data_IF_039670405047
#
_entry.id   IF_039670405047
#
_cell.length_a   1.000
_cell.length_b   1.000
_cell.length_c   1.000
_cell.angle_alpha   90.00
_cell.angle_beta   90.00
_cell.angle_gamma   90.00
#
_symmetry.space_group_name_H-M   'P 1'
#
loop_
_entity.id
_entity.type
_entity.pdbx_description
1 polymer ?
#
# COMPACT_ATOMS: atom_id res chain seq x y z
N UNK A 1 23.22 69.23 36.28
CA UNK A 1 23.22 69.35 35.09
C UNK A 1 22.51 68.37 34.09
N UNK A 2 21.55 68.98 33.15
CA UNK A 2 20.63 68.55 32.22
C UNK A 2 21.39 68.41 31.46
N UNK A 3 21.43 66.73 30.92
CA UNK A 3 21.51 66.35 29.42
C UNK A 3 20.71 65.46 28.67
N UNK A 4 19.60 66.22 27.95
CA UNK A 4 18.09 65.18 26.86
C UNK A 4 19.43 65.03 25.83
N UNK A 5 19.12 63.56 25.71
CA UNK A 5 19.29 62.51 24.53
C UNK A 5 17.79 61.81 24.04
N UNK A 6 16.91 62.23 22.97
CA UNK A 6 16.36 62.05 21.88
C UNK A 6 16.38 60.56 21.97
N UNK A 7 14.92 60.37 21.43
CA UNK A 7 13.91 59.27 20.58
C UNK A 7 14.94 58.62 19.97
N UNK A 8 15.16 56.84 20.55
CA UNK A 8 15.20 56.14 19.78
C UNK A 8 14.64 54.54 19.96
N UNK A 9 13.43 54.83 19.32
CA UNK A 9 12.68 53.30 19.20
C UNK A 9 13.62 52.50 19.35
N UNK A 10 13.78 51.83 20.38
CA UNK A 10 14.60 50.39 20.51
C UNK A 10 13.82 49.35 20.07
N UNK A 11 14.30 48.47 19.02
CA UNK A 11 13.78 47.31 18.39
C UNK A 11 13.67 46.66 19.51
N UNK A 12 12.36 46.17 19.64
CA UNK A 12 12.13 45.07 20.35
C UNK A 12 12.68 43.80 19.59
N UNK A 13 13.24 43.13 20.46
CA UNK A 13 14.12 41.67 20.09
C UNK A 13 12.76 40.44 20.28
N UNK A 14 12.23 40.17 19.41
CA UNK A 14 11.02 39.32 20.00
C UNK A 14 11.04 37.91 19.21
N UNK A 15 11.77 36.43 19.94
CA UNK A 15 11.90 35.37 19.66
C UNK A 15 12.18 34.64 18.59
N UNK A 16 13.32 33.86 19.06
CA UNK A 16 13.94 32.75 17.58
C UNK A 16 12.71 31.93 18.32
N UNK A 17 12.14 31.47 16.55
CA UNK A 17 11.37 30.27 16.93
C UNK A 17 12.20 29.50 16.57
N UNK A 18 12.12 28.10 18.07
CA UNK A 18 12.89 27.09 17.55
C UNK A 18 12.17 25.80 16.61
N UNK A 19 12.93 25.69 16.33
CA UNK A 19 12.70 24.35 14.91
C UNK A 19 12.60 23.27 15.88
N UNK A 20 10.85 22.82 16.07
CA UNK A 20 10.71 21.82 16.41
C UNK A 20 10.80 20.57 15.74
N UNK A 21 11.52 19.99 15.17
CA UNK A 21 11.93 18.67 14.37
C UNK A 21 11.06 17.48 15.15
N UNK A 22 10.07 18.28 14.07
CA UNK A 22 9.18 16.85 13.70
C UNK A 22 9.38 15.50 13.15
N UNK A 23 10.73 14.74 13.87
CA UNK A 23 10.57 13.07 13.75
C UNK A 23 9.41 12.32 13.68
N UNK A 24 8.97 12.24 12.43
CA UNK A 24 8.28 11.52 11.93
C UNK A 24 8.90 9.78 11.84
N UNK A 25 8.45 9.30 12.98
CA UNK A 25 8.82 7.98 12.94
C UNK A 25 7.94 7.29 11.51
N UNK A 26 8.84 7.23 10.75
CA UNK A 26 8.59 5.98 9.43
C UNK A 26 8.38 4.92 10.33
N UNK A 27 7.83 3.98 10.61
CA UNK A 27 7.54 2.66 10.67
C UNK A 27 7.80 2.01 9.82
N UNK A 28 8.57 1.02 9.62
CA UNK A 28 9.26 0.59 8.44
C UNK A 28 8.28 -0.28 8.30
N UNK A 29 7.89 0.15 7.04
CA UNK A 29 7.11 -0.57 5.89
C UNK A 29 7.63 -2.09 5.76
N UNK A 30 6.92 -2.97 6.58
CA UNK A 30 7.25 -4.22 6.37
C UNK A 30 6.82 -4.50 5.56
N UNK A 31 7.67 -4.86 4.33
CA UNK A 31 7.06 -5.34 2.99
C UNK A 31 6.31 -6.48 3.31
N UNK A 32 5.22 -6.14 3.01
CA UNK A 32 3.69 -7.51 2.87
C UNK A 32 3.78 -8.37 1.85
N UNK A 33 4.28 -9.53 3.17
CA UNK A 33 4.61 -10.90 1.93
C UNK A 33 3.80 -11.32 1.44
N UNK A 34 3.93 -11.46 0.21
CA UNK A 34 2.77 -11.90 -0.80
C UNK A 34 2.44 -13.36 -1.09
N UNK A 35 1.42 -13.45 -1.25
CA UNK A 35 0.79 -14.91 -1.55
C UNK A 35 0.36 -15.26 -2.79
N UNK A 36 0.33 -16.64 -3.45
CA UNK A 36 -0.60 -16.92 -4.81
C UNK A 36 -1.94 -16.94 -3.86
N UNK A 37 -2.82 -16.69 -4.76
CA UNK A 37 -4.19 -16.55 -4.05
C UNK A 37 -5.11 -17.42 -5.34
N UNK A 38 -5.42 -18.26 -5.47
CA UNK A 38 -5.99 -18.76 -6.46
C UNK A 38 -7.90 -19.11 -6.92
N UNK A 39 -8.70 -18.46 -7.74
CA UNK A 39 -10.06 -18.60 -7.71
C UNK A 39 -10.00 -17.12 -7.74
N UNK A 40 -9.92 -16.20 -7.29
CA UNK A 40 -9.86 -14.71 -6.75
C UNK A 40 -9.82 -13.63 -8.23
N UNK A 41 -9.17 -14.05 -8.98
CA UNK A 41 -9.03 -13.04 -9.96
C UNK A 41 -10.80 -13.00 -10.89
N UNK A 42 -10.19 -11.70 -11.57
CA UNK A 42 -11.73 -11.55 -12.19
C UNK A 42 -11.43 -12.24 -13.81
N UNK A 43 -11.79 -12.22 -14.98
CA UNK A 43 -11.95 -12.52 -16.22
C UNK A 43 -10.76 -11.49 -16.68
N UNK A 44 -9.63 -11.52 -17.52
CA UNK A 44 -8.63 -11.04 -17.86
C UNK A 44 -7.75 -10.03 -16.62
N UNK A 45 -7.84 -10.51 -15.89
CA UNK A 45 -7.38 -9.73 -14.35
C UNK A 45 -6.13 -10.90 -13.32
N UNK A 46 -5.96 -11.92 -13.99
CA UNK A 46 -5.38 -12.65 -12.95
C UNK A 46 -3.40 -12.14 -13.34
N UNK A 47 -2.90 -12.72 -12.37
CA UNK A 47 -1.38 -12.32 -12.06
C UNK A 47 -0.72 -12.84 -13.09
N UNK A 48 0.87 -13.12 -13.37
CA UNK A 48 1.60 -14.44 -13.34
C UNK A 48 2.76 -14.71 -12.54
N UNK A 49 3.44 -15.78 -12.55
CA UNK A 49 4.55 -15.49 -11.88
C UNK A 49 5.89 -15.35 -12.03
N UNK A 50 6.06 -14.25 -13.63
CA UNK A 50 6.61 -13.92 -14.15
C UNK A 50 6.77 -12.60 -13.65
N UNK A 51 5.72 -12.15 -13.38
CA UNK A 51 5.46 -10.36 -13.15
C UNK A 51 4.37 -9.86 -14.82
N UNK A 52 4.07 -8.73 -14.37
CA UNK A 52 3.21 -8.10 -15.53
C UNK A 52 3.94 -7.84 -16.70
N UNK A 53 3.16 -7.75 -17.72
CA UNK A 53 3.97 -8.25 -18.79
C UNK A 53 4.14 -9.38 -19.61
N UNK A 54 4.41 -10.73 -19.02
CA UNK A 54 4.62 -11.71 -19.19
C UNK A 54 2.97 -12.14 -19.65
N UNK A 55 3.01 -13.61 -20.68
CA UNK A 55 1.83 -13.97 -21.82
C UNK A 55 1.10 -14.64 -20.80
N UNK A 56 1.58 -15.19 -19.83
CA UNK A 56 0.54 -15.91 -18.53
C UNK A 56 -0.99 -14.64 -17.92
N UNK A 57 -0.03 -13.48 -17.53
CA UNK A 57 -1.00 -12.61 -17.06
C UNK A 57 -2.30 -12.29 -17.97
N UNK A 58 -3.27 -11.97 -17.72
CA UNK A 58 -4.61 -12.08 -17.90
C UNK A 58 -5.32 -12.97 -18.80
N UNK A 59 -4.91 -14.16 -18.58
CA UNK A 59 -5.31 -15.23 -19.49
C UNK A 59 -6.64 -15.66 -19.35
N UNK A 60 -6.77 -15.39 -17.42
CA UNK A 60 -8.05 -16.15 -17.19
C UNK A 60 -9.53 -15.85 -17.79
N UNK A 61 -9.63 -16.27 -18.41
CA UNK A 61 -11.02 -16.67 -19.56
C UNK A 61 -12.65 -16.52 -18.73
N UNK A 62 -12.52 -16.76 -17.59
CA UNK A 62 -13.92 -16.29 -16.94
C UNK A 62 -13.51 -15.58 -14.97
N UNK A 63 -14.59 -15.09 -14.70
CA UNK A 63 -14.15 -14.36 -13.48
C UNK A 63 -14.35 -15.69 -12.55
N UNK A 64 -13.28 -15.55 -11.26
CA UNK A 64 -12.64 -16.28 -10.40
C UNK A 64 -12.37 -17.95 -10.96
N UNK A 65 -11.57 -17.76 -11.87
CA UNK A 65 -11.72 -19.49 -12.63
C UNK A 65 -10.44 -19.85 -11.62
N UNK A 66 -10.64 -21.22 -11.12
CA UNK A 66 -9.84 -22.06 -10.25
C UNK A 66 -8.54 -22.04 -10.54
N UNK A 67 -8.16 -22.28 -11.39
CA UNK A 67 -6.58 -22.44 -11.82
C UNK A 67 -5.87 -21.03 -12.14
N UNK A 68 -6.65 -19.58 -12.11
CA UNK A 68 -6.16 -18.40 -12.22
C UNK A 68 -6.18 -17.69 -11.31
N UNK A 69 -4.92 -16.88 -10.44
CA UNK A 69 -4.57 -16.78 -9.45
C UNK A 69 -4.18 -14.78 -9.59
N UNK A 70 -4.03 -14.21 -8.43
CA UNK A 70 -3.49 -12.98 -7.82
C UNK A 70 -2.55 -13.14 -6.67
N UNK A 71 -1.94 -11.89 -6.67
CA UNK A 71 -0.98 -11.78 -5.89
C UNK A 71 -1.48 -11.32 -4.47
N UNK A 72 -1.90 -11.70 -3.23
CA UNK A 72 -2.18 -11.12 -2.83
C UNK A 72 -1.58 -10.61 -1.07
N UNK A 73 -1.79 -10.04 -0.26
CA UNK A 73 -1.37 -9.65 0.85
C UNK A 73 -1.38 -11.25 1.88
N UNK A 74 0.23 -11.96 2.30
CA UNK A 74 0.25 -13.29 2.87
C UNK A 74 -0.94 -13.57 4.23
N UNK A 75 -1.96 -14.09 4.09
CA UNK A 75 -2.75 -14.34 4.94
C UNK A 75 -4.27 -14.13 4.79
N UNK A 76 -4.46 -13.17 3.88
CA UNK A 76 -5.54 -12.72 3.10
C UNK A 76 -6.26 -13.75 1.85
N UNK A 77 -5.29 -14.67 1.77
CA UNK A 77 -6.30 -15.39 0.27
C UNK A 77 -7.58 -16.06 1.05
N UNK A 78 -7.38 -17.15 1.94
CA UNK A 78 -8.22 -18.00 2.67
C UNK A 78 -9.11 -17.08 3.22
N UNK A 79 -9.42 -16.29 3.33
CA UNK A 79 -10.22 -15.12 3.78
C UNK A 79 -10.82 -13.89 2.24
N UNK A 80 -10.49 -14.26 1.47
CA UNK A 80 -10.90 -13.42 0.22
C UNK A 80 -12.22 -14.26 -0.29
N UNK A 81 -13.14 -13.60 0.10
CA UNK A 81 -14.43 -14.23 -0.33
C UNK A 81 -14.72 -13.95 -2.22
N UNK A 82 -15.31 -14.92 -2.39
CA UNK A 82 -15.97 -14.71 -3.68
C UNK A 82 -17.04 -15.57 -3.41
N UNK A 83 -17.69 -14.98 -5.35
CA UNK A 83 -19.74 -16.19 -5.35
C UNK A 83 -19.44 -17.76 -5.25
N UNK A 84 -18.05 -18.03 -5.45
CA UNK A 84 -17.81 -19.84 -5.43
C UNK A 84 -16.98 -20.03 -4.14
N UNK A 85 -16.86 -19.14 -2.76
CA UNK A 85 -16.40 -19.36 -1.76
C UNK A 85 -14.83 -18.70 -1.45
N UNK A 86 -14.04 -19.24 -0.50
CA UNK A 86 -12.89 -18.19 -0.19
C UNK A 86 -11.94 -18.85 -1.19
N UNK A 87 -10.79 -17.78 -1.47
CA UNK A 87 -9.93 -18.05 -2.39
C UNK A 87 -8.53 -19.33 -1.85
N UNK A 88 -8.17 -19.47 -2.27
CA UNK A 88 -6.71 -21.07 -2.11
C UNK A 88 -5.82 -20.64 -2.55
N UNK A 89 -4.48 -21.08 -1.33
CA UNK A 89 -3.46 -21.46 -1.52
C UNK A 89 -3.11 -22.42 -2.71
N UNK A 90 -4.02 -23.21 -3.36
CA UNK A 90 -3.44 -23.93 -4.11
C UNK A 90 -4.38 -23.79 -5.42
N UNK A 91 -4.59 -24.63 -6.42
CA UNK A 91 -5.76 -24.05 -7.33
C UNK A 91 -6.66 -24.78 -7.08
N UNK A 92 -8.24 -24.88 -7.56
CA UNK A 92 -9.28 -24.97 -6.78
C UNK A 92 -10.00 -25.51 -8.35
N UNK A 93 -10.89 -26.45 -8.09
CA UNK A 93 -12.01 -26.94 -8.81
C UNK A 93 -13.11 -25.66 -9.07
N UNK A 94 -13.31 -24.78 -9.86
CA UNK A 94 -14.32 -24.39 -10.06
C UNK A 94 -14.80 -24.03 -11.18
N UNK A 95 -15.79 -23.55 -11.74
CA UNK A 95 -16.49 -23.49 -13.24
C UNK A 95 -15.51 -22.64 -13.58
N UNK A 96 -14.99 -23.20 -15.29
CA UNK A 96 -14.01 -22.64 -16.08
C UNK A 96 -14.19 -21.93 -17.12
#
# INVERSE_FOLDING_TARGET
MSEKINSITSLAIAAALTSALATIATAPAQAAEKEKCFGVSLKGQNDCAAGPGTTCAGTSKIDYQGNAWKLVNKGTCVTTQTPFGPGSLIEIKRPA
#
